data_IF_348563947144
#
_entry.id   IF_348563947144
#
_cell.length_a   1.000
_cell.length_b   1.000
_cell.length_c   1.000
_cell.angle_alpha   90.00
_cell.angle_beta   90.00
_cell.angle_gamma   90.00
#
_symmetry.space_group_name_H-M   'P 1'
#
loop_
_entity.id
_entity.type
_entity.pdbx_description
1 polymer ?
#
# COMPACT_ATOMS: atom_id res chain seq x y z
N UNK A 1 -12.87 -22.64 -1.12
CA UNK A 1 -12.27 -22.66 0.32
C UNK A 1 -10.74 -21.51 0.15
N UNK A 2 -9.94 -22.34 -0.67
CA UNK A 2 -8.79 -21.68 -0.79
C UNK A 2 -8.78 -19.93 -1.26
N UNK A 3 -9.56 -19.66 -2.23
CA UNK A 3 -9.46 -18.25 -2.20
C UNK A 3 -9.75 -17.12 -1.40
N UNK A 4 -10.89 -17.75 -0.28
CA UNK A 4 -11.34 -16.80 0.98
C UNK A 4 -10.36 -17.04 1.94
N UNK A 5 -9.84 -18.21 2.06
CA UNK A 5 -8.27 -18.23 3.17
C UNK A 5 -7.36 -17.11 2.71
N UNK A 6 -6.58 -17.57 1.78
CA UNK A 6 -5.82 -16.06 1.03
C UNK A 6 -6.28 -14.68 0.86
N UNK A 7 -7.52 -15.03 0.69
CA UNK A 7 -7.81 -13.18 0.29
C UNK A 7 -8.03 -12.72 2.03
N UNK A 8 -8.34 -13.48 3.19
CA UNK A 8 -8.66 -12.69 3.99
C UNK A 8 -7.23 -12.75 4.31
N UNK A 9 -6.63 -13.83 4.61
CA UNK A 9 -5.11 -13.55 5.23
C UNK A 9 -4.43 -11.94 4.32
N UNK A 10 -4.45 -12.00 3.51
CA UNK A 10 -4.06 -10.96 2.75
C UNK A 10 -4.54 -9.75 3.25
N UNK A 11 -6.21 -9.59 3.67
CA UNK A 11 -6.61 -8.27 3.80
C UNK A 11 -6.25 -7.94 5.27
N UNK A 12 -5.95 -9.07 6.01
CA UNK A 12 -5.44 -8.75 7.65
C UNK A 12 -4.10 -8.30 7.93
N UNK A 13 -3.06 -8.97 6.79
CA UNK A 13 -1.89 -8.35 6.71
C UNK A 13 -1.99 -6.83 6.25
N UNK A 14 -2.91 -6.70 5.29
CA UNK A 14 -2.56 -5.31 5.06
C UNK A 14 -3.32 -4.05 6.01
N UNK A 15 -4.19 -4.53 6.72
CA UNK A 15 -4.97 -3.84 7.99
C UNK A 15 -3.52 -3.87 9.14
N UNK A 16 -2.78 -4.38 9.07
CA UNK A 16 -2.20 -4.83 9.83
C UNK A 16 -0.97 -4.17 9.78
N UNK A 17 -0.07 -3.68 8.02
CA UNK A 17 1.12 -3.04 8.00
C UNK A 17 0.57 -1.40 8.12
N UNK A 18 -0.96 -1.44 8.07
CA UNK A 18 -1.54 0.34 8.15
C UNK A 18 -1.85 0.35 9.44
N UNK A 19 -1.93 -0.25 10.40
CA UNK A 19 -1.81 -0.07 11.92
C UNK A 19 -0.76 0.13 12.30
N UNK A 20 0.43 -1.09 12.03
CA UNK A 20 1.94 -0.46 12.43
C UNK A 20 2.40 0.71 11.85
N UNK A 21 2.41 1.64 10.50
CA UNK A 21 2.17 2.75 9.97
C UNK A 21 2.33 3.71 10.31
N UNK A 22 0.78 3.74 11.41
CA UNK A 22 -0.29 4.50 12.00
C UNK A 22 0.65 4.80 13.33
N UNK A 23 0.62 3.79 14.21
CA UNK A 23 1.23 3.39 15.19
C UNK A 23 2.56 3.97 15.79
N UNK A 24 3.67 3.70 14.39
CA UNK A 24 5.17 3.98 14.26
C UNK A 24 5.50 5.32 14.35
N UNK A 25 4.35 6.34 13.28
CA UNK A 25 4.17 7.17 13.16
C UNK A 25 3.25 8.44 14.47
N UNK A 26 3.32 7.52 15.28
CA UNK A 26 2.67 8.44 16.71
C UNK A 26 1.51 9.04 16.75
N UNK A 27 0.31 7.96 15.98
CA UNK A 27 -0.65 8.59 15.64
C UNK A 27 -2.02 8.07 16.56
N UNK A 28 -2.26 8.82 17.24
CA UNK A 28 -3.35 8.46 18.57
C UNK A 28 -4.52 8.21 18.35
N UNK A 29 -5.19 7.27 18.31
CA UNK A 29 -6.51 6.42 17.83
C UNK A 29 -7.49 7.08 19.34
N UNK A 30 -8.23 7.80 18.78
CA UNK A 30 -9.64 8.09 19.64
C UNK A 30 -10.47 7.23 20.48
N UNK A 31 -10.30 6.38 19.94
CA UNK A 31 -11.17 4.79 20.49
C UNK A 31 -10.75 3.36 20.22
N UNK A 32 -9.37 3.60 20.25
CA UNK A 32 -8.67 2.33 20.05
C UNK A 32 -8.67 1.21 18.99
N UNK A 33 -10.04 1.74 17.95
CA UNK A 33 -10.15 1.10 16.57
C UNK A 33 -9.83 2.23 15.71
N UNK A 34 -8.77 1.68 15.25
CA UNK A 34 -8.63 1.99 13.27
C UNK A 34 -9.70 1.40 12.67
N UNK A 35 -10.29 2.39 11.65
CA UNK A 35 -10.96 2.04 10.19
C UNK A 35 -10.65 2.49 9.25
N UNK A 36 -11.12 2.41 7.73
CA UNK A 36 -10.78 2.72 6.79
C UNK A 36 -10.18 4.50 6.55
N UNK A 37 -11.20 5.40 7.39
CA UNK A 37 -11.25 6.52 7.50
C UNK A 37 -9.28 7.31 7.95
N UNK A 38 -9.20 6.21 8.82
CA UNK A 38 -7.47 6.40 9.22
C UNK A 38 -6.44 5.53 8.18
N UNK A 39 -6.76 4.97 7.73
CA UNK A 39 -6.09 4.29 6.77
C UNK A 39 -5.85 4.98 5.78
N UNK A 40 -6.94 5.78 5.10
CA UNK A 40 -6.42 6.62 4.22
C UNK A 40 -5.66 7.69 4.26
N UNK A 41 -5.29 8.01 5.56
CA UNK A 41 -4.39 9.31 5.77
C UNK A 41 -3.30 8.61 5.73
N UNK A 42 -2.56 7.60 5.47
CA UNK A 42 -1.73 6.85 5.02
C UNK A 42 -1.46 7.41 3.48
N UNK A 43 -2.33 7.41 2.32
CA UNK A 43 -2.26 8.20 0.99
C UNK A 43 -1.26 9.39 1.10
N UNK A 44 -0.99 10.16 2.24
CA UNK A 44 -0.40 11.53 2.57
C UNK A 44 1.21 11.32 2.43
N UNK A 45 1.49 10.32 3.04
CA UNK A 45 2.68 9.94 3.43
C UNK A 45 3.76 8.82 2.61
N UNK A 46 2.52 8.07 2.29
CA UNK A 46 2.64 7.05 1.10
C UNK A 46 2.44 7.13 0.00
N UNK A 47 1.64 7.80 -0.63
CA UNK A 47 1.23 8.09 -1.93
C UNK A 47 0.44 7.32 -2.68
N UNK A 48 -0.40 6.09 -1.60
CA UNK A 48 -0.86 5.00 -2.22
C UNK A 48 -1.75 4.90 -3.55
N UNK A 49 -2.08 5.90 -3.45
CA UNK A 49 -3.08 6.19 -4.52
C UNK A 49 -2.67 6.44 -6.01
N UNK A 50 -1.09 6.73 -5.91
CA UNK A 50 -0.67 6.44 -7.24
C UNK A 50 0.37 5.85 -7.65
N UNK A 51 0.42 4.37 -6.99
CA UNK A 51 1.09 3.66 -7.15
C UNK A 51 -0.13 2.98 -8.57
N UNK A 52 0.58 2.15 -9.42
CA UNK A 52 0.02 0.64 -10.39
C UNK A 52 1.18 -0.44 -10.35
N UNK A 53 -0.16 -1.82 -10.45
CA UNK A 53 0.63 -3.09 -9.99
C UNK A 53 0.37 -3.32 -11.90
N UNK A 54 1.01 -3.82 -12.16
CA UNK A 54 1.26 -4.69 -13.62
C UNK A 54 1.26 -6.16 -13.57
N UNK A 55 0.70 -7.32 -13.61
CA UNK A 55 0.87 -8.58 -13.78
C UNK A 55 0.93 -8.56 -15.30
N UNK A 56 2.36 -9.21 -15.53
CA UNK A 56 2.80 -9.44 -17.27
C UNK A 56 1.95 -10.22 -17.73
N UNK A 57 1.23 -11.43 -17.59
CA UNK A 57 1.13 -12.35 -18.02
C UNK A 57 -0.50 -12.53 -17.68
N UNK A 58 -1.50 -11.87 -18.48
CA UNK A 58 -2.77 -12.03 -17.82
C UNK A 58 -3.36 -12.00 -19.22
N UNK A 59 -3.75 -13.93 -19.28
CA UNK A 59 -4.69 -13.77 -20.42
C UNK A 59 -4.53 -13.13 -21.52
N UNK A 60 -3.16 -13.42 -22.10
CA UNK A 60 -2.15 -13.52 -23.23
C UNK A 60 -1.71 -11.63 -23.28
N UNK A 61 -2.08 -10.84 -22.21
CA UNK A 61 -2.30 -9.66 -22.20
C UNK A 61 -1.47 -8.98 -21.03
N UNK A 62 -1.51 -8.05 -20.73
CA UNK A 62 -1.00 -7.43 -19.71
C UNK A 62 -2.35 -6.89 -18.55
N UNK A 63 -2.26 -6.84 -17.03
CA UNK A 63 -3.41 -6.34 -16.38
C UNK A 63 -2.61 -5.40 -15.61
N UNK A 64 -3.30 -3.63 -15.55
CA UNK A 64 -2.41 -3.38 -14.93
C UNK A 64 -3.77 -2.82 -13.49
N UNK A 65 -3.65 -2.41 -12.16
CA UNK A 65 -4.17 -2.53 -11.33
C UNK A 65 -4.07 -1.17 -10.43
N UNK A 66 -4.71 -0.20 -9.62
CA UNK A 66 -4.52 0.73 -9.30
C UNK A 66 -5.37 0.04 -7.49
N UNK A 67 -4.83 -0.13 -6.82
CA UNK A 67 -5.88 -0.77 -5.22
C UNK A 67 -6.23 0.10 -4.95
N UNK A 68 -5.50 0.91 -4.86
CA UNK A 68 -5.80 2.46 -3.72
C UNK A 68 -6.40 3.51 -4.75
N UNK A 69 -6.45 3.67 -5.84
CA UNK A 69 -7.28 5.01 -6.77
C UNK A 69 -8.22 5.33 -6.00
N UNK A 70 -8.93 5.01 -5.56
CA UNK A 70 -10.35 5.72 -4.53
C UNK A 70 -9.87 6.69 -3.51
N UNK A 71 -8.36 6.30 -2.87
CA UNK A 71 -8.06 7.10 -1.89
C UNK A 71 -7.88 8.79 -2.53
N UNK A 72 -7.33 8.52 -3.59
CA UNK A 72 -7.18 10.00 -4.53
C UNK A 72 -8.29 10.98 -3.77
N UNK A 73 -9.37 10.06 -3.64
CA UNK A 73 -10.70 10.73 -4.14
C UNK A 73 -11.36 11.17 -2.78
N UNK A 74 -10.78 11.10 -1.98
CA UNK A 74 -11.22 11.81 -0.35
C UNK A 74 -11.05 13.13 0.00
N UNK A 75 -12.00 14.30 -0.06
CA UNK A 75 -11.78 15.52 0.03
C UNK A 75 -12.53 15.83 1.96
N UNK A 76 -12.05 16.78 2.05
CA UNK A 76 -12.23 17.39 3.87
C UNK A 76 -13.83 17.95 4.13
N UNK A 77 -14.50 17.04 3.53
CA UNK A 77 -16.08 17.76 3.53
C UNK A 77 -16.71 16.68 4.12
N UNK A 78 -17.56 17.91 5.68
CA UNK A 78 -17.53 16.44 6.71
C UNK A 78 -19.25 16.02 6.03
N UNK A 79 -19.29 15.71 4.93
CA UNK A 79 -20.90 14.93 3.90
C UNK A 79 -20.61 14.00 3.19
N UNK A 80 -19.17 13.57 3.06
CA UNK A 80 -18.70 12.87 1.91
C UNK A 80 -18.51 11.68 1.96
N UNK A 81 -19.36 10.36 1.47
CA UNK A 81 -18.64 8.97 2.01
C UNK A 81 -17.23 8.97 1.66
N UNK A 82 -16.52 8.33 2.75
CA UNK A 82 -15.14 7.76 2.62
C UNK A 82 -15.45 7.18 1.15
N UNK A 83 -14.27 7.47 0.44
CA UNK A 83 -13.88 6.21 -0.69
C UNK A 83 -12.95 5.39 -0.37
N UNK A 84 -14.00 4.11 -0.55
CA UNK A 84 -13.09 2.50 -0.03
C UNK A 84 -13.12 1.72 -1.59
N UNK A 85 -11.96 0.73 -1.71
CA UNK A 85 -11.62 0.04 -2.82
C UNK A 85 -12.72 -1.05 -2.38
N UNK A 86 -13.27 -1.59 -3.63
CA UNK A 86 -14.25 -2.82 -3.71
C UNK A 86 -13.75 -3.71 -2.83
N UNK A 87 -12.66 -4.26 -3.02
CA UNK A 87 -11.83 -5.49 -2.58
C UNK A 87 -11.91 -4.83 -0.58
N UNK A 88 -11.89 -3.95 -0.36
CA UNK A 88 -11.72 -3.44 1.17
C UNK A 88 -13.50 -3.78 1.86
N UNK A 89 -14.28 -2.96 0.87
CA UNK A 89 -15.49 -2.95 1.21
C UNK A 89 -15.95 -4.46 1.21
N UNK A 90 -15.83 -4.99 0.33
CA UNK A 90 -16.05 -7.11 0.19
C UNK A 90 -15.48 -7.76 1.48
N UNK A 91 -14.08 -7.29 1.93
CA UNK A 91 -13.25 -7.72 3.21
C UNK A 91 -14.37 -7.50 3.87
N UNK A 92 -14.38 -6.40 4.48
CA UNK A 92 -14.78 -6.20 5.47
C UNK A 92 -16.53 -6.85 5.43
N UNK A 93 -17.06 -6.46 4.56
CA UNK A 93 -18.53 -7.45 4.56
C UNK A 93 -18.25 -8.79 4.91
N UNK A 94 -17.26 -9.63 4.62
CA UNK A 94 -17.31 -11.32 5.15
C UNK A 94 -16.54 -11.30 6.68
N UNK A 95 -16.03 -10.05 6.52
CA UNK A 95 -15.10 -10.07 8.47
C UNK A 95 -16.99 -10.01 8.96
N UNK A 96 -17.32 -8.78 9.06
CA UNK A 96 -18.86 -9.13 10.00
C UNK A 96 -19.59 -10.14 9.46
N UNK A 97 -20.06 -10.49 8.41
CA UNK A 97 -21.19 -11.33 8.13
C UNK A 97 -20.45 -12.49 6.30
N UNK A 98 -19.84 -13.74 7.66
CA UNK A 98 -19.49 -14.44 6.08
C UNK A 98 -20.15 -15.27 5.46
N UNK A 99 -21.44 -15.72 6.00
CA UNK A 99 -22.25 -16.34 4.94
C UNK A 99 -23.14 -16.10 4.42
N UNK A 100 -23.34 -14.46 4.22
CA UNK A 100 -23.96 -13.75 3.27
C UNK A 100 -22.78 -13.28 2.14
N UNK A 101 -22.18 -12.80 2.52
CA UNK A 101 -20.49 -12.24 1.16
C UNK A 101 -19.70 -13.52 1.22
N UNK A 102 -19.77 -14.73 1.34
CA UNK A 102 -18.99 -15.58 0.95
C UNK A 102 -18.70 -15.58 -0.36
N UNK A 103 -19.25 -15.61 -1.57
CA UNK A 103 -19.27 -15.40 -2.81
C UNK A 103 -18.67 -13.83 -3.07
N UNK A 104 -18.35 -12.59 -2.63
CA UNK A 104 -16.91 -11.79 -2.23
C UNK A 104 -15.80 -12.27 -2.18
N UNK A 105 -15.39 -13.70 -1.98
CA UNK A 105 -14.28 -13.89 -1.57
C UNK A 105 -13.83 -14.82 -2.94
N UNK A 106 -13.55 -13.92 -4.01
CA UNK A 106 -13.31 -14.37 -5.35
C UNK A 106 -12.48 -14.24 -5.79
N UNK A 107 -11.59 -14.92 -7.30
CA UNK A 107 -10.82 -14.67 -7.94
C UNK A 107 -10.06 -13.16 -7.81
N UNK A 108 -10.92 -12.48 -8.59
CA UNK A 108 -11.14 -11.00 -8.52
C UNK A 108 -10.68 -10.52 -7.92
N UNK A 109 -11.52 -10.11 -6.49
CA UNK A 109 -10.79 -9.37 -4.88
C UNK A 109 -9.47 -10.20 -4.46
N UNK A 110 -9.31 -11.37 -4.33
CA UNK A 110 -7.90 -11.73 -4.28
C UNK A 110 -6.81 -11.24 -5.16
N UNK A 111 -7.12 -10.92 -6.90
CA UNK A 111 -5.92 -10.38 -7.24
C UNK A 111 -5.96 -9.18 -6.64
N UNK A 112 -7.08 -8.36 -6.92
CA UNK A 112 -6.88 -6.65 -6.24
C UNK A 112 -6.35 -6.97 -4.83
N UNK A 113 -6.72 -7.16 -3.86
CA UNK A 113 -6.09 -7.85 -2.49
C UNK A 113 -4.56 -8.22 -2.75
N UNK A 114 -4.21 -8.90 -3.39
CA UNK A 114 -2.33 -8.89 -3.79
C UNK A 114 -1.87 -7.94 -4.05
N UNK A 115 -2.38 -7.22 -5.15
CA UNK A 115 -2.09 -5.70 -5.62
C UNK A 115 -1.61 -4.66 -4.63
N UNK A 116 -2.95 -4.77 -3.82
CA UNK A 116 -2.84 -3.62 -2.98
C UNK A 116 -1.94 -3.69 -1.65
N UNK A 117 -1.42 -5.31 -1.46
CA UNK A 117 -0.60 -5.89 -0.41
C UNK A 117 0.93 -5.16 -1.13
N UNK A 118 1.44 -5.90 -2.46
CA UNK A 118 2.49 -4.96 -3.41
C UNK A 118 2.89 -3.98 -3.15
N UNK A 119 1.84 -3.05 -3.45
CA UNK A 119 1.77 -1.64 -3.87
C UNK A 119 2.30 -1.32 -1.52
N UNK A 120 1.63 -0.91 -0.79
CA UNK A 120 1.94 -1.53 0.88
C UNK A 120 3.35 -1.70 1.24
N UNK A 121 3.73 -2.98 0.47
CA UNK A 121 5.33 -3.54 1.01
C UNK A 121 5.91 -2.71 0.42
N UNK A 122 5.87 -2.28 -1.25
CA UNK A 122 6.84 -1.51 -2.15
C UNK A 122 6.66 0.25 -1.74
N UNK A 123 5.91 0.73 -0.79
CA UNK A 123 5.45 1.79 -0.03
C UNK A 123 6.55 1.75 0.81
N UNK A 124 6.48 0.86 1.76
CA UNK A 124 7.53 0.70 2.98
C UNK A 124 8.99 0.53 2.61
N UNK A 125 9.17 -0.67 1.47
CA UNK A 125 10.43 -0.98 1.50
C UNK A 125 11.28 -1.13 0.04
N UNK A 126 10.60 -0.23 -0.96
CA UNK A 126 10.91 0.28 -2.27
C UNK A 126 10.92 -1.03 -2.98
N UNK A 127 12.22 -1.68 -3.46
CA UNK A 127 12.47 -3.00 -4.06
C UNK A 127 13.20 -3.51 -3.02
N UNK A 128 13.45 -3.66 -1.90
CA UNK A 128 14.28 -4.61 -1.10
C UNK A 128 14.07 -5.81 -0.60
N UNK A 129 13.91 -6.97 -0.85
CA UNK A 129 13.73 -7.93 -0.35
C UNK A 129 14.41 -8.42 1.19
N UNK A 130 15.60 -7.73 1.71
CA UNK A 130 16.48 -8.02 2.18
C UNK A 130 16.68 -9.54 2.82
N UNK A 131 17.21 -10.18 1.63
CA UNK A 131 17.51 -11.54 1.08
C UNK A 131 19.17 -11.22 1.53
N UNK A 132 19.82 -12.35 2.01
CA UNK A 132 21.42 -12.61 2.12
C UNK A 132 22.37 -12.79 1.49
N UNK A 133 21.58 -12.61 0.06
CA UNK A 133 22.72 -13.11 -1.17
C UNK A 133 23.19 -11.53 -1.65
N UNK A 134 24.02 -11.22 -2.82
CA UNK A 134 24.65 -10.20 -3.07
C UNK A 134 24.01 -9.75 -3.74
N UNK A 135 23.93 -8.21 -3.41
CA UNK A 135 23.29 -7.15 -4.01
C UNK A 135 23.51 -7.00 -5.79
N UNK A 136 23.08 -7.83 -6.54
CA UNK A 136 23.56 -7.71 -8.25
C UNK A 136 23.07 -6.48 -8.52
N UNK A 137 23.48 -5.52 -9.09
CA UNK A 137 23.05 -4.42 -9.99
C UNK A 137 23.18 -5.36 -11.31
N UNK A 138 21.74 -5.74 -11.73
CA UNK A 138 21.37 -5.96 -13.46
C UNK A 138 20.47 -5.41 -13.89
N UNK A 139 20.87 -4.34 -15.14
CA UNK A 139 19.99 -3.36 -15.69
C UNK A 139 19.21 -4.14 -16.19
N UNK A 140 18.13 -5.16 -16.30
CA UNK A 140 17.09 -5.55 -17.09
C UNK A 140 16.35 -5.58 -16.70
N UNK A 141 15.07 -5.36 -17.76
CA UNK A 141 13.59 -5.09 -17.46
C UNK A 141 12.84 -4.66 -18.62
N UNK A 142 11.87 -5.18 -18.98
CA UNK A 142 11.10 -4.71 -20.25
C UNK A 142 10.55 -2.88 -19.93
N UNK A 143 11.35 -2.29 -21.01
CA UNK A 143 11.34 -0.76 -21.03
C UNK A 143 10.06 -0.19 -21.10
N UNK A 144 8.88 -0.57 -20.12
CA UNK A 144 8.02 -0.41 -19.62
C UNK A 144 7.41 1.19 -18.65
N UNK A 145 8.21 1.21 -18.35
CA UNK A 145 8.80 2.39 -17.20
C UNK A 145 7.57 1.67 -15.75
N UNK A 146 7.91 0.69 -15.49
CA UNK A 146 7.92 -0.34 -14.43
C UNK A 146 9.14 -1.24 -13.72
N UNK A 147 8.79 -1.10 -12.45
CA UNK A 147 10.00 -1.97 -11.76
C UNK A 147 9.16 -3.41 -11.60
N UNK A 148 10.25 -4.34 -11.36
CA UNK A 148 10.27 -5.58 -10.43
C UNK A 148 9.69 -5.34 -8.82
N UNK A 149 8.48 -6.01 -8.70
CA UNK A 149 8.17 -5.81 -7.41
C UNK A 149 8.90 -6.78 -6.34
N UNK A 150 8.98 -6.74 -5.10
CA UNK A 150 9.30 -7.63 -4.24
C UNK A 150 8.82 -9.22 -4.74
N UNK A 151 9.88 -10.24 -4.48
CA UNK A 151 9.61 -11.53 -5.09
C UNK A 151 9.04 -11.60 -6.24
N UNK A 152 9.13 -10.19 -7.33
CA UNK A 152 9.66 -10.75 -9.04
C UNK A 152 8.60 -11.13 -9.63
N UNK A 153 7.50 -11.31 -9.19
CA UNK A 153 5.76 -11.95 -9.93
C UNK A 153 5.53 -10.70 -10.57
N UNK A 154 5.20 -9.65 -9.70
CA UNK A 154 4.43 -8.28 -10.08
C UNK A 154 5.29 -7.47 -10.94
N UNK A 155 4.85 -6.27 -11.42
CA UNK A 155 5.75 -4.70 -11.78
C UNK A 155 5.12 -4.11 -10.81
N UNK A 156 5.72 -2.61 -10.50
CA UNK A 156 5.36 -1.94 -10.00
C UNK A 156 5.39 -0.75 -10.64
N UNK A 157 4.83 0.57 -10.70
CA UNK A 157 4.96 1.95 -11.04
C UNK A 157 5.24 2.93 -9.56
N UNK A 158 6.13 3.34 -9.48
CA UNK A 158 6.69 4.01 -8.17
C UNK A 158 5.61 5.42 -8.54
N UNK A 159 5.09 6.45 -7.40
CA UNK A 159 4.76 7.39 -7.34
C UNK A 159 6.13 8.35 -8.19
N UNK A 160 5.96 9.09 -9.00
CA UNK A 160 6.78 10.44 -9.48
C UNK A 160 6.33 11.47 -9.23
N UNK A 161 5.27 11.70 -8.05
CA UNK A 161 4.66 12.93 -7.52
C UNK A 161 4.49 13.76 -6.26
N UNK A 162 5.74 13.37 -6.27
CA UNK A 162 6.65 13.71 -4.73
C UNK A 162 6.84 15.38 -5.01
N UNK A 163 6.22 16.50 -4.06
CA UNK A 163 6.40 17.53 -3.90
C UNK A 163 8.13 18.05 -3.38
N UNK A 164 8.90 18.53 -3.98
CA UNK A 164 10.11 18.47 -4.21
C UNK A 164 10.77 18.85 -2.70
N UNK A 165 9.79 19.95 -1.75
CA UNK A 165 9.78 19.94 -0.18
C UNK A 165 9.20 18.86 0.67
N UNK A 166 8.21 17.98 0.49
CA UNK A 166 8.19 16.88 1.07
C UNK A 166 9.93 15.81 0.72
N UNK A 167 10.28 15.81 0.16
CA UNK A 167 11.76 14.79 -0.12
C UNK A 167 12.34 14.91 1.07
N UNK A 168 12.89 14.04 1.63
CA UNK A 168 13.88 13.97 2.24
C UNK A 168 15.59 14.62 2.12
N UNK A 169 15.86 15.50 2.21
CA UNK A 169 17.41 16.27 2.53
C UNK A 169 18.72 15.22 2.74
N UNK A 170 18.98 14.32 1.94
CA UNK A 170 20.48 13.83 2.42
C UNK A 170 21.60 14.25 2.65
N UNK A 171 22.05 14.32 3.73
CA UNK A 171 23.14 15.57 4.09
C UNK A 171 23.51 14.09 5.41
N UNK A 172 24.67 13.77 4.18
CA UNK A 172 26.18 12.54 4.89
C UNK A 172 26.51 13.57 6.11
N UNK A 173 27.47 15.02 6.29
CA UNK A 173 27.84 15.15 6.65
C UNK A 173 27.20 15.34 8.69
N UNK A 174 25.79 16.08 8.40
CA UNK A 174 25.12 16.03 9.43
C UNK A 174 25.03 14.86 10.12
N UNK A 175 24.37 13.76 9.33
CA UNK A 175 24.27 12.17 9.98
C UNK A 175 25.38 11.79 10.46
N UNK A 176 26.80 12.18 10.26
CA UNK A 176 27.89 11.88 10.90
C UNK A 176 28.15 11.93 12.58
N UNK A 177 27.94 13.55 12.59
CA UNK A 177 27.88 14.35 13.72
C UNK A 177 27.19 13.97 14.88
N UNK A 178 25.93 13.23 14.49
CA UNK A 178 24.96 12.52 15.32
C UNK A 178 23.48 13.12 15.76
N UNK A 179 23.01 14.34 15.19
CA UNK A 179 22.17 15.23 15.08
C UNK A 179 21.07 14.68 14.41
N UNK A 180 20.99 13.57 13.70
CA UNK A 180 20.02 13.16 13.22
C UNK A 180 18.75 12.57 13.80
N UNK A 181 17.28 13.07 13.54
CA UNK A 181 16.43 12.34 14.02
C UNK A 181 15.27 11.14 12.89
N UNK A 182 15.35 10.45 13.17
CA UNK A 182 13.69 9.97 12.75
C UNK A 182 12.61 10.74 13.17
N UNK A 183 12.26 11.56 11.58
CA UNK A 183 10.91 12.38 11.42
C UNK A 183 9.73 11.19 11.40
N UNK A 184 8.93 11.40 12.42
CA UNK A 184 7.45 10.81 12.11
C UNK A 184 6.98 12.41 11.48
N UNK A 185 6.04 11.13 10.35
CA UNK A 185 4.64 11.80 10.04
C UNK A 185 3.58 12.35 11.20
N UNK A 186 2.97 13.77 10.87
CA UNK A 186 1.97 14.10 11.49
C UNK A 186 0.57 14.33 10.87
N UNK A 187 0.04 13.50 11.06
CA UNK A 187 -1.33 12.93 10.25
C UNK A 187 -2.22 14.06 10.85
N UNK A 188 -1.86 14.83 12.06
CA UNK A 188 -3.29 15.68 12.64
C UNK A 188 -3.34 17.19 12.63
N UNK A 189 -1.85 17.52 11.67
CA UNK A 189 -1.97 19.11 11.13
C UNK A 189 -2.02 19.59 9.83
N UNK A 190 -3.20 18.77 9.18
CA UNK A 190 -3.02 18.76 7.73
C UNK A 190 -5.06 18.36 7.16
#
# INVERSE_FOLDING_TARGET
MRIYELFFRICVEIETNFRAILKENGYEVKDDRLNISDYILINKSHRLSSYEVKIPYWNDNEKIIQPFKEFSRCRKTNEDKIPKPRWYEDFVGIKHDRLKHFNSANFRNLVDAMAALVVVISAQFCREDFSPGNTLLALEGPNDGMESAIGGFFRVKFPNDWPKHERYGFDYESMKKGDWKILCYDYVKE
#
